data_IF_684697542915
#
_entry.id   IF_684697542915
#
_cell.length_a   1.000
_cell.length_b   1.000
_cell.length_c   1.000
_cell.angle_alpha   90.00
_cell.angle_beta   90.00
_cell.angle_gamma   90.00
#
_symmetry.space_group_name_H-M   'P 1'
#
loop_
_entity.id
_entity.type
_entity.pdbx_description
1 polymer ?
#
# COMPACT_ATOMS: atom_id res chain seq x y z
N UNK A 1 -2.93 11.14 -15.89
CA UNK A 1 -2.47 12.40 -15.93
C UNK A 1 -3.66 13.52 -15.47
N UNK A 2 -3.99 13.66 -16.93
CA UNK A 2 -4.88 15.03 -16.67
C UNK A 2 -6.26 15.41 -16.15
N UNK A 3 -6.58 13.65 -15.85
CA UNK A 3 -8.32 13.34 -14.50
C UNK A 3 -7.22 13.18 -13.21
N UNK A 4 -5.90 13.02 -13.03
CA UNK A 4 -5.75 13.08 -11.74
C UNK A 4 -5.19 14.50 -10.86
N UNK A 5 -5.78 14.91 -11.73
CA UNK A 5 -5.66 16.70 -11.61
C UNK A 5 -4.11 17.33 -10.56
N UNK A 6 -3.33 17.08 -10.75
CA UNK A 6 -1.95 17.00 -10.16
C UNK A 6 -1.37 15.98 -9.13
N UNK A 7 -2.22 15.20 -8.37
CA UNK A 7 -2.19 13.91 -7.95
C UNK A 7 -1.03 12.83 -8.68
N UNK A 8 -0.44 12.32 -7.86
CA UNK A 8 0.66 10.96 -8.23
C UNK A 8 -0.31 9.95 -8.56
N UNK A 9 -0.14 9.05 -9.48
CA UNK A 9 -0.69 8.08 -10.07
C UNK A 9 -0.24 6.27 -9.88
N UNK A 10 -0.61 5.97 -8.93
CA UNK A 10 -0.20 4.68 -8.90
C UNK A 10 -0.87 2.90 -9.42
N UNK A 11 -0.53 2.92 -10.85
CA UNK A 11 -0.59 2.16 -11.81
C UNK A 11 -0.84 0.43 -11.46
N UNK A 12 -1.91 0.00 -10.51
CA UNK A 12 -2.49 -0.69 -10.58
C UNK A 12 -2.23 -2.48 -11.62
N UNK A 13 -1.25 -3.39 -11.49
CA UNK A 13 -0.56 -4.14 -12.44
C UNK A 13 -0.84 -5.93 -12.35
N UNK A 14 -2.04 -5.86 -11.31
CA UNK A 14 -2.06 -7.64 -10.57
C UNK A 14 -2.63 -8.20 -11.91
N UNK A 15 -2.75 -9.40 -12.12
CA UNK A 15 -2.98 -10.52 -13.00
C UNK A 15 -2.16 -10.18 -14.10
N UNK A 16 -0.96 -10.41 -14.26
CA UNK A 16 -0.54 -10.17 -15.25
C UNK A 16 -0.62 -8.74 -15.81
N UNK A 17 -0.87 -7.37 -15.29
CA UNK A 17 -1.08 -6.45 -15.68
C UNK A 17 -2.60 -6.28 -17.11
N UNK A 18 -3.63 -6.80 -15.81
CA UNK A 18 -4.88 -7.76 -16.37
C UNK A 18 -4.75 -8.19 -17.53
N UNK A 19 -4.04 -8.76 -17.85
CA UNK A 19 -3.54 -9.62 -19.21
C UNK A 19 -2.79 -9.00 -20.49
N UNK A 20 -2.15 -7.83 -20.24
CA UNK A 20 -1.41 -6.93 -20.84
C UNK A 20 0.20 -7.28 -21.00
N UNK A 21 0.73 -8.11 -19.87
CA UNK A 21 1.88 -8.82 -19.89
C UNK A 21 2.44 -7.44 -19.01
N UNK A 22 2.52 -7.86 -17.58
CA UNK A 22 3.56 -6.97 -16.61
C UNK A 22 4.64 -6.47 -16.81
N UNK A 23 5.66 -7.19 -17.27
CA UNK A 23 7.14 -6.11 -17.42
C UNK A 23 7.04 -5.22 -18.86
N UNK A 24 6.02 -5.94 -19.78
CA UNK A 24 6.31 -5.01 -21.24
C UNK A 24 5.43 -3.47 -20.77
N UNK A 25 3.64 -3.39 -19.73
CA UNK A 25 3.21 -2.41 -19.51
C UNK A 25 3.59 -1.96 -18.62
N UNK A 26 4.34 -2.53 -17.69
CA UNK A 26 5.11 -1.79 -16.74
C UNK A 26 6.46 -0.66 -17.48
N UNK A 27 7.37 -1.36 -17.89
CA UNK A 27 8.00 -0.72 -18.95
C UNK A 27 7.82 0.58 -19.53
N UNK A 28 6.33 0.18 -20.24
CA UNK A 28 5.71 1.29 -21.32
C UNK A 28 5.16 2.19 -20.46
N UNK A 29 5.05 2.00 -19.45
CA UNK A 29 4.10 3.01 -18.43
C UNK A 29 5.36 4.22 -17.68
N UNK A 30 6.66 3.54 -17.46
CA UNK A 30 7.75 4.17 -17.10
C UNK A 30 8.31 5.17 -17.81
N UNK A 31 8.11 4.76 -19.42
CA UNK A 31 8.60 5.53 -20.74
C UNK A 31 7.42 6.45 -20.46
N UNK A 32 6.07 6.47 -20.13
CA UNK A 32 5.55 7.69 -19.83
C UNK A 32 5.40 8.50 -18.80
N UNK A 33 6.04 8.37 -17.92
CA UNK A 33 6.86 8.69 -16.60
C UNK A 33 5.49 8.75 -15.68
N UNK A 34 4.65 7.13 -15.60
CA UNK A 34 4.50 7.11 -14.31
C UNK A 34 6.02 5.79 -13.86
N UNK A 35 5.96 5.99 -12.49
CA UNK A 35 6.97 5.63 -11.61
C UNK A 35 6.34 5.14 -10.14
N UNK A 36 5.45 4.75 -10.21
CA UNK A 36 4.70 3.91 -9.06
C UNK A 36 3.55 2.86 -9.75
N UNK A 37 3.34 2.07 -8.64
CA UNK A 37 3.38 0.82 -9.37
C UNK A 37 2.62 0.04 -8.01
N UNK A 38 1.46 -0.37 -8.06
CA UNK A 38 0.51 -1.59 -6.99
C UNK A 38 0.76 -2.95 -7.95
N UNK A 39 0.77 -4.07 -6.90
CA UNK A 39 0.62 -5.09 -7.05
C UNK A 39 0.25 -5.82 -6.27
N UNK A 40 -0.89 -7.18 -6.86
CA UNK A 40 -0.94 -8.40 -5.70
C UNK A 40 -0.14 -9.26 -5.18
N UNK A 41 0.67 -9.59 -5.98
CA UNK A 41 1.73 -10.93 -5.46
C UNK A 41 3.37 -10.45 -5.52
N UNK A 42 3.90 -10.99 -4.29
CA UNK A 42 5.19 -10.94 -4.23
C UNK A 42 5.94 -11.14 -5.43
N UNK A 43 5.81 -12.14 -6.13
CA UNK A 43 6.22 -12.78 -7.41
C UNK A 43 6.39 -11.51 -8.54
N UNK A 44 5.31 -11.21 -8.48
CA UNK A 44 4.98 -10.03 -9.52
C UNK A 44 5.74 -8.68 -9.43
N UNK A 45 6.33 -7.98 -7.96
CA UNK A 45 7.09 -7.08 -7.56
C UNK A 45 7.94 -7.43 -7.52
N UNK A 46 8.58 -8.52 -7.48
CA UNK A 46 10.52 -9.29 -7.28
C UNK A 46 10.37 -9.35 -9.15
N UNK A 47 9.12 -9.75 -9.88
CA UNK A 47 9.61 -9.76 -11.01
C UNK A 47 10.17 -8.43 -11.83
N UNK A 48 8.83 -7.09 -11.60
CA UNK A 48 9.45 -6.35 -12.13
C UNK A 48 11.12 -5.53 -11.49
N UNK A 49 11.38 -5.36 -10.19
CA UNK A 49 12.45 -4.80 -9.90
C UNK A 49 13.22 -5.70 -10.43
N UNK A 50 13.56 -6.59 -10.61
CA UNK A 50 14.30 -7.46 -11.92
C UNK A 50 14.17 -7.27 -12.85
N UNK A 51 13.40 -6.97 -13.45
CA UNK A 51 13.18 -6.03 -14.85
C UNK A 51 13.26 -4.49 -15.40
N UNK A 52 14.20 -4.02 -14.14
CA UNK A 52 14.63 -2.70 -14.40
C UNK A 52 13.34 -1.76 -14.04
N UNK A 53 12.18 -2.14 -13.13
CA UNK A 53 11.03 -1.01 -12.47
C UNK A 53 12.22 -0.43 -11.71
N UNK A 54 11.78 1.16 -11.89
CA UNK A 54 12.83 1.38 -10.84
C UNK A 54 12.22 2.47 -9.85
N UNK A 55 10.97 2.44 -10.15
CA UNK A 55 10.04 3.48 -9.61
C UNK A 55 9.23 2.55 -8.40
N UNK A 56 8.22 3.82 -7.18
CA UNK A 56 7.85 2.71 -6.21
C UNK A 56 6.71 1.57 -6.65
N UNK A 57 6.82 0.35 -5.92
CA UNK A 57 5.94 -0.87 -5.93
C UNK A 57 5.51 -0.83 -4.88
N UNK A 58 4.15 -0.97 -4.70
CA UNK A 58 3.41 -0.93 -3.43
C UNK A 58 2.94 -2.89 -3.68
N UNK A 59 3.18 -3.64 -3.00
CA UNK A 59 2.69 -4.69 -2.63
C UNK A 59 1.16 -4.38 -1.81
N UNK A 60 0.39 -4.23 -2.26
CA UNK A 60 -1.46 -4.13 -2.32
C UNK A 60 -1.60 -5.23 -0.83
N UNK A 61 -1.33 -6.61 -0.96
CA UNK A 61 -1.48 -7.46 -0.09
C UNK A 61 -0.83 -7.69 0.93
N UNK A 62 -1.11 -7.99 2.31
CA UNK A 62 -0.12 -8.19 2.94
C UNK A 62 0.61 -9.12 3.49
N UNK A 63 1.71 -9.24 4.30
CA UNK A 63 2.53 -9.86 4.50
C UNK A 63 2.73 -10.22 5.25
N UNK A 64 2.80 -11.73 5.93
CA UNK A 64 2.82 -12.37 7.50
C UNK A 64 3.71 -13.43 8.06
N UNK A 65 4.69 -14.22 7.25
CA UNK A 65 5.82 -14.45 7.23
C UNK A 65 6.66 -13.56 6.89
N UNK A 66 8.23 -14.47 8.09
CA UNK A 66 9.60 -13.39 7.63
C UNK A 66 9.96 -13.87 6.57
N UNK A 67 10.10 -14.78 5.66
CA UNK A 67 10.66 -15.29 4.67
C UNK A 67 10.16 -14.08 3.62
N UNK A 68 9.27 -14.07 3.12
CA UNK A 68 8.71 -13.02 2.29
C UNK A 68 8.74 -11.88 2.35
N UNK A 69 8.50 -11.45 3.65
CA UNK A 69 8.85 -9.88 4.18
C UNK A 69 10.38 -9.79 3.51
N UNK A 70 11.25 -10.69 4.24
CA UNK A 70 12.90 -10.26 3.62
C UNK A 70 12.68 -9.93 2.51
N UNK A 71 12.14 -11.26 1.44
CA UNK A 71 12.57 -11.25 0.12
C UNK A 71 11.82 -9.46 -0.26
N UNK A 72 10.85 -9.02 0.24
CA UNK A 72 10.45 -7.30 0.14
C UNK A 72 10.68 -6.98 0.11
N UNK A 73 11.69 -6.72 1.25
CA UNK A 73 12.59 -5.65 2.01
C UNK A 73 14.44 -5.39 1.05
N UNK A 74 14.60 -6.82 0.70
CA UNK A 74 15.99 -7.27 -0.10
C UNK A 74 15.35 -6.81 -1.68
N UNK A 75 14.18 -6.06 -1.83
CA UNK A 75 13.84 -5.81 -3.47
C UNK A 75 13.19 -4.69 -3.55
N UNK A 76 13.77 -3.41 -1.80
CA UNK A 76 12.81 -2.55 -2.30
C UNK A 76 10.97 -2.29 -2.41
N UNK A 77 10.54 -2.92 -1.81
CA UNK A 77 8.72 -3.36 -1.98
C UNK A 77 8.11 -2.16 -0.84
N UNK A 78 8.05 -1.72 -1.48
CA UNK A 78 6.65 -0.94 -0.38
C UNK A 78 5.73 -1.93 0.63
N UNK A 79 4.98 -2.04 1.79
CA UNK A 79 4.50 -2.80 2.24
C UNK A 79 2.98 -2.21 2.58
N UNK A 80 2.35 -3.56 2.71
CA UNK A 80 0.59 -3.23 3.14
C UNK A 80 0.79 -3.31 4.49
N UNK A 81 0.23 -2.86 5.49
CA UNK A 81 -0.18 -2.72 6.85
C UNK A 81 -1.58 -2.88 6.95
N UNK A 82 -2.08 -4.64 7.44
CA UNK A 82 -3.37 -4.20 7.78
C UNK A 82 -4.07 -4.50 8.97
N UNK A 83 -2.94 -4.58 9.65
CA UNK A 83 -3.31 -5.25 11.74
C UNK A 83 -1.81 -4.83 11.95
N UNK A 84 -2.38 -4.56 13.60
CA UNK A 84 -1.27 -4.66 14.56
C UNK A 84 -0.63 -5.55 14.31
N UNK A 85 -0.69 -7.01 14.13
CA UNK A 85 0.11 -8.45 14.81
C UNK A 85 1.26 -8.14 12.70
N UNK A 86 0.53 -7.49 11.53
CA UNK A 86 1.31 -7.46 10.51
C UNK A 86 1.88 -6.56 10.58
N UNK A 87 1.96 -5.19 11.57
CA UNK A 87 2.93 -4.30 11.31
C UNK A 87 4.38 -4.90 12.24
N UNK A 88 4.13 -5.55 13.56
CA UNK A 88 5.08 -5.77 13.88
C UNK A 88 5.69 -7.28 13.64
N UNK A 89 5.45 -7.70 12.84
CA UNK A 89 6.09 -8.96 12.22
C UNK A 89 6.91 -8.30 11.03
N UNK A 90 6.67 -7.35 10.69
CA UNK A 90 7.39 -6.61 9.56
C UNK A 90 8.44 -5.85 10.32
N UNK A 91 8.33 -4.99 11.47
CA UNK A 91 9.18 -4.66 12.03
C UNK A 91 10.41 -5.25 12.86
N UNK A 92 9.66 -6.11 13.14
CA UNK A 92 10.60 -7.56 13.71
C UNK A 92 11.25 -7.83 12.96
N UNK A 93 10.87 -8.49 11.69
CA UNK A 93 11.72 -8.60 10.59
C UNK A 93 12.63 -8.05 10.04
N UNK A 94 12.17 -6.67 9.71
CA UNK A 94 13.00 -5.49 9.36
C UNK A 94 14.38 -5.17 10.38
N UNK A 95 14.31 -5.58 11.68
CA UNK A 95 15.36 -5.52 13.25
C UNK A 95 16.00 -6.26 12.94
N UNK A 96 15.82 -7.50 12.68
CA UNK A 96 16.39 -8.86 12.42
C UNK A 96 17.60 -8.96 11.09
N UNK A 97 16.61 -8.39 10.36
CA UNK A 97 17.95 -7.60 8.84
C UNK A 97 18.47 -6.53 9.21
N UNK A 98 18.86 -6.06 10.07
CA UNK A 98 19.59 -4.70 10.24
C UNK A 98 18.93 -3.72 9.58
N UNK A 99 17.96 -3.39 8.82
CA UNK A 99 17.44 -2.97 8.10
C UNK A 99 16.93 -1.40 8.65
N UNK A 100 17.53 -0.48 8.13
CA UNK A 100 17.57 1.17 8.64
C UNK A 100 15.86 1.22 8.77
N UNK A 101 15.52 1.24 7.67
CA UNK A 101 13.76 1.67 7.34
C UNK A 101 12.88 0.80 5.86
N UNK A 102 11.95 -0.03 6.76
CA UNK A 102 11.59 -0.38 5.50
C UNK A 102 9.86 0.33 5.50
N UNK A 103 8.98 0.58 4.48
CA UNK A 103 8.92 1.59 3.88
C UNK A 103 6.66 0.68 4.04
N UNK A 104 6.69 1.49 4.42
CA UNK A 104 4.63 0.89 4.16
C UNK A 104 3.81 2.02 3.79
N UNK A 105 2.55 1.20 3.87
CA UNK A 105 1.45 2.04 3.50
C UNK A 105 -0.13 1.71 4.83
N UNK A 106 -0.61 1.95 5.41
CA UNK A 106 -1.32 1.68 6.19
C UNK A 106 -2.49 1.18 5.21
N UNK A 107 -3.43 0.30 5.19
CA UNK A 107 -4.40 -0.67 4.93
C UNK A 107 -5.91 -0.17 5.25
N UNK A 108 -7.06 0.61 5.17
CA UNK A 108 -8.10 1.07 6.00
C UNK A 108 -9.21 0.38 4.97
N UNK A 109 -10.04 -0.44 5.68
CA UNK A 109 -11.27 -0.82 5.61
C UNK A 109 -12.00 -0.21 5.43
N UNK A 110 -12.62 0.80 4.26
CA UNK A 110 -13.48 1.69 4.56
C UNK A 110 -14.98 1.53 4.39
N UNK A 111 -15.19 -0.43 4.28
CA UNK A 111 -16.41 -1.09 3.93
C UNK A 111 -16.40 -2.34 2.81
N UNK A 112 -15.22 -2.22 2.10
CA UNK A 112 -15.12 -3.14 1.62
C UNK A 112 -15.15 -4.55 2.05
N UNK A 113 -14.51 -4.66 3.65
CA UNK A 113 -14.86 -5.77 3.71
C UNK A 113 -13.91 -7.37 3.54
N UNK A 114 -12.74 -6.76 3.29
CA UNK A 114 -11.77 -7.71 3.24
C UNK A 114 -10.61 -8.00 3.84
N UNK A 115 -9.71 -6.60 4.37
CA UNK A 115 -8.55 -6.77 5.13
C UNK A 115 -8.45 -4.98 4.99
N UNK A 116 -7.71 -4.64 6.33
CA UNK A 116 -7.36 -3.23 6.61
C UNK A 116 -7.70 -3.30 8.12
N UNK A 117 -7.26 -1.79 8.85
CA UNK A 117 -7.97 -1.36 9.81
C UNK A 117 -9.48 -0.62 9.60
N UNK A 118 -10.51 -0.67 10.59
CA UNK A 118 -11.11 0.23 10.29
C UNK A 118 -11.53 1.21 10.73
N UNK A 119 -12.16 2.15 10.23
CA UNK A 119 -11.99 3.97 10.58
C UNK A 119 -12.29 3.93 11.65
N UNK A 120 -13.11 3.34 12.80
CA UNK A 120 -13.49 3.38 14.54
C UNK A 120 -12.17 2.68 15.18
N UNK A 121 -10.91 2.50 14.66
CA UNK A 121 -9.80 2.25 15.09
C UNK A 121 -8.32 3.13 15.47
N UNK A 122 -8.88 4.70 15.52
CA UNK A 122 -8.13 5.56 15.17
C UNK A 122 -7.26 5.12 16.24
N UNK A 123 -7.12 4.84 17.25
CA UNK A 123 -6.31 4.81 18.59
C UNK A 123 -5.27 3.47 18.60
N UNK A 124 -6.04 2.64 18.15
CA UNK A 124 -5.14 1.38 17.58
C UNK A 124 -4.35 1.19 16.67
N UNK A 125 -4.34 2.48 15.31
CA UNK A 125 -3.43 2.43 13.97
C UNK A 125 -2.45 3.30 15.01
N UNK A 126 -2.59 4.10 15.83
CA UNK A 126 -1.45 5.57 16.37
C UNK A 126 -0.64 5.26 17.36
N UNK A 127 -1.32 4.48 17.81
CA UNK A 127 -0.71 3.55 18.65
C UNK A 127 0.55 2.17 18.38
N UNK A 128 -0.17 1.51 17.29
CA UNK A 128 0.60 0.49 16.35
C UNK A 128 1.81 1.54 15.58
N UNK A 129 1.12 2.37 14.88
CA UNK A 129 2.08 3.25 14.18
C UNK A 129 3.80 4.06 15.15
N UNK A 130 3.40 4.57 16.38
CA UNK A 130 4.12 4.85 17.27
C UNK A 130 5.11 3.61 17.96
N UNK A 131 4.83 2.65 17.95
CA UNK A 131 5.46 1.74 18.29
C UNK A 131 6.57 1.07 17.48
N UNK A 132 6.25 0.87 15.92
CA UNK A 132 7.53 0.55 15.07
C UNK A 132 8.65 1.39 15.15
N UNK A 133 9.95 0.74 14.55
CA UNK A 133 11.13 1.10 14.99
C UNK A 133 12.08 1.49 13.21
N UNK A 134 11.69 -0.06 12.99
CA UNK A 134 12.18 0.10 11.83
C UNK A 134 11.40 0.14 10.20
N UNK A 135 10.05 0.58 10.33
CA UNK A 135 8.62 0.93 9.74
C UNK A 135 8.76 1.99 9.28
N UNK A 136 8.58 2.90 7.91
CA UNK A 136 8.02 4.24 8.05
C UNK A 136 6.98 3.94 7.47
N UNK A 137 5.65 4.70 7.91
CA UNK A 137 4.16 5.16 7.17
C UNK A 137 4.78 5.65 5.72
N UNK A 138 4.31 5.90 4.99
CA UNK A 138 4.99 6.78 3.55
C UNK A 138 3.15 6.85 2.86
N UNK A 139 2.40 6.14 3.12
CA UNK A 139 0.67 6.53 3.07
C UNK A 139 -0.19 5.29 3.24
N UNK A 140 -1.19 5.66 3.35
CA UNK A 140 -2.47 5.02 3.75
C UNK A 140 -3.19 5.28 2.23
N UNK A 141 -3.73 4.06 2.33
CA UNK A 141 -4.86 3.76 1.15
C UNK A 141 -6.08 2.75 1.69
N UNK A 142 -7.09 2.91 0.59
CA UNK A 142 -8.47 2.39 0.95
C UNK A 142 -8.84 1.75 -0.57
N UNK A 143 -9.88 0.82 -0.73
CA UNK A 143 -10.25 0.29 -1.33
C UNK A 143 -11.97 0.86 -1.79
N UNK A 144 -12.34 1.32 -2.88
CA UNK A 144 -13.78 1.44 -2.99
C UNK A 144 -14.94 0.28 -3.65
N UNK A 145 -15.43 -0.20 -2.95
CA UNK A 145 -16.54 -1.44 -3.51
C UNK A 145 -17.38 -1.48 -4.36
N UNK A 146 -17.71 -0.01 -5.04
CA UNK A 146 -18.71 0.09 -6.04
C UNK A 146 -18.55 1.67 -6.71
N UNK A 147 -17.14 1.75 -6.87
CA UNK A 147 -16.59 2.69 -7.64
C UNK A 147 -17.67 3.10 -9.27
N UNK A 148 -17.93 2.09 -9.76
CA UNK A 148 -19.00 2.19 -10.92
C UNK A 148 -20.43 2.45 -10.76
N UNK A 149 -20.71 1.96 -9.69
CA UNK A 149 -22.16 2.15 -9.69
C UNK A 149 -22.64 3.71 -9.68
N UNK A 150 -23.75 3.58 -10.13
CA UNK A 150 -24.46 4.85 -10.24
C UNK A 150 -25.25 5.66 -8.68
N UNK A 151 -25.33 4.57 -8.06
CA UNK A 151 -25.82 5.15 -6.76
C UNK A 151 -24.21 5.44 -6.08
N UNK A 152 -24.04 6.66 -5.77
CA UNK A 152 -22.60 7.35 -5.31
C UNK A 152 -22.74 7.42 -3.52
N UNK A 153 -24.17 6.83 -2.98
CA UNK A 153 -24.13 7.22 -1.42
C UNK A 153 -22.89 6.49 -0.59
N UNK A 154 -22.57 5.06 -1.62
CA UNK A 154 -21.43 4.27 -0.26
C UNK A 154 -19.78 4.74 -0.84
N UNK A 155 -20.17 5.21 -2.28
CA UNK A 155 -18.50 6.00 -2.51
C UNK A 155 -18.31 6.96 -1.44
N UNK A 156 -19.37 8.07 -1.36
CA UNK A 156 -19.78 9.40 -0.94
C UNK A 156 -18.99 8.81 1.07
N UNK A 157 -19.75 7.89 1.74
CA UNK A 157 -19.55 7.84 2.64
C UNK A 157 -17.85 7.04 2.46
N UNK A 158 -17.85 6.04 2.00
CA UNK A 158 -16.37 5.54 1.99
C UNK A 158 -15.19 6.61 2.14
N UNK A 159 -15.39 7.71 1.16
CA UNK A 159 -14.33 8.87 1.15
C UNK A 159 -14.47 9.63 2.05
N UNK A 160 -15.51 9.76 2.84
CA UNK A 160 -15.76 10.74 4.21
C UNK A 160 -15.13 9.99 5.28
N UNK A 161 -15.39 9.17 5.20
CA UNK A 161 -14.76 8.07 6.89
C UNK A 161 -13.37 8.19 6.49
N UNK A 162 -12.87 7.59 4.91
CA UNK A 162 -11.50 7.83 5.10
C UNK A 162 -11.08 8.92 5.11
N UNK A 163 -10.98 9.89 4.95
CA UNK A 163 -10.79 11.87 4.87
C UNK A 163 -10.63 11.65 6.40
N UNK A 164 -11.71 11.55 7.21
CA UNK A 164 -11.45 12.09 8.63
C UNK A 164 -10.79 10.86 9.60
N UNK A 165 -10.41 10.12 8.93
CA UNK A 165 -9.97 9.30 9.81
C UNK A 165 -8.20 9.67 9.35
N UNK A 166 -8.23 10.44 8.40
CA UNK A 166 -6.73 10.82 7.79
C UNK A 166 -6.31 12.28 8.33
N UNK A 167 -7.44 12.79 8.78
CA UNK A 167 -7.37 14.16 9.31
C UNK A 167 -6.72 14.20 10.90
N UNK A 168 -7.62 13.31 11.35
CA UNK A 168 -7.21 12.57 12.71
C UNK A 168 -5.67 12.30 12.67
N UNK A 169 -5.72 11.01 12.13
CA UNK A 169 -4.12 10.72 12.20
C UNK A 169 -2.51 11.67 11.88
N UNK A 170 -3.11 12.34 10.90
CA UNK A 170 -2.30 13.55 11.22
C UNK A 170 -2.24 14.65 12.32
N UNK A 171 -3.17 14.76 12.67
CA UNK A 171 -3.62 15.73 14.30
C UNK A 171 -2.36 14.71 15.25
N UNK A 172 -2.19 13.81 15.22
CA UNK A 172 -2.04 12.50 16.18
C UNK A 172 -0.30 12.56 15.58
N UNK A 173 0.03 13.71 14.57
CA UNK A 173 1.59 13.66 13.96
C UNK A 173 1.88 12.14 12.78
N UNK A 174 1.04 11.45 13.03
CA UNK A 174 1.06 10.51 11.72
C UNK A 174 0.49 11.13 10.29
N UNK A 175 1.65 10.74 9.66
CA UNK A 175 1.91 11.50 8.32
C UNK A 175 0.71 10.86 7.01
#
# INVERSE_FOLDING_TARGET
KRLANGAKVIAVLKGNAYGLGLTKFASFLQSKGIDNYGVTELSDAVTLRRNGITGNILLMTPLYNSEDITTAIDHDITLSITSTDCAHVIDETAAYMNHPTVHAHLCIDTGFGRYGFLCSEEKQIADTVQSLRHVRITGIFSHFHAAACRNEYYVKKQFQDFTHLCDTLQKDGIP
#
